data_IF_433886083738
#
_entry.id   IF_433886083738
#
_cell.length_a   1.000
_cell.length_b   1.000
_cell.length_c   1.000
_cell.angle_alpha   90.00
_cell.angle_beta   90.00
_cell.angle_gamma   90.00
#
_symmetry.space_group_name_H-M   'P 1'
#
loop_
_entity.id
_entity.type
_entity.pdbx_description
1 polymer ?
#
# COMPACT_ATOMS: atom_id res chain seq x y z
N UNK A 1 10.15 14.99 -3.43
CA UNK A 1 9.93 14.09 -2.09
C UNK A 1 9.59 15.88 -1.36
N UNK A 2 10.26 16.29 -0.98
CA UNK A 2 10.07 17.54 0.12
C UNK A 2 9.02 18.51 0.03
N UNK A 3 8.89 18.77 -1.12
CA UNK A 3 8.03 19.78 -1.70
C UNK A 3 6.59 19.05 -1.65
N UNK A 4 6.40 18.05 -2.16
CA UNK A 4 5.13 17.01 -1.61
C UNK A 4 4.93 16.85 -0.94
N UNK A 5 5.73 16.20 0.10
CA UNK A 5 5.46 16.35 1.75
C UNK A 5 4.91 17.35 2.50
N UNK A 6 5.36 18.87 2.55
CA UNK A 6 4.86 19.85 2.74
C UNK A 6 3.69 20.57 1.87
N UNK A 7 3.37 19.66 1.09
CA UNK A 7 1.97 20.01 0.83
C UNK A 7 0.60 19.16 1.08
N UNK A 8 1.30 18.16 2.11
CA UNK A 8 0.50 16.91 2.83
C UNK A 8 -0.73 17.78 3.81
N UNK A 9 -1.65 18.04 3.81
CA UNK A 9 -2.54 18.87 4.74
C UNK A 9 -2.60 18.70 6.21
N UNK A 10 -2.90 18.86 6.63
CA UNK A 10 -3.38 18.73 8.35
C UNK A 10 -4.78 17.61 8.36
N UNK A 11 -5.17 17.03 8.83
CA UNK A 11 -6.57 16.18 9.03
C UNK A 11 -7.90 17.22 9.50
N UNK A 12 -8.28 17.20 8.61
CA UNK A 12 -9.63 17.79 9.38
C UNK A 12 -10.44 17.69 10.37
N UNK A 13 -10.12 17.82 12.10
CA UNK A 13 -10.92 17.13 12.61
C UNK A 13 -12.32 17.77 13.02
N UNK A 14 -12.58 18.72 12.72
CA UNK A 14 -13.67 19.73 12.57
C UNK A 14 -14.89 19.00 11.20
N UNK A 15 -14.49 18.56 10.48
CA UNK A 15 -15.31 17.22 9.22
C UNK A 15 -15.29 16.41 9.64
N UNK A 16 -14.13 15.42 10.30
CA UNK A 16 -14.00 14.57 10.83
C UNK A 16 -15.75 14.11 12.24
N UNK A 17 -15.02 15.10 12.83
CA UNK A 17 -16.44 15.19 13.97
C UNK A 17 -17.52 15.96 13.32
N UNK A 18 -17.75 16.10 12.40
CA UNK A 18 -19.13 16.49 11.78
C UNK A 18 -19.40 15.34 11.21
N UNK A 19 -18.97 14.76 10.77
CA UNK A 19 -19.05 13.29 10.01
C UNK A 19 -19.73 12.46 11.12
N UNK A 20 -19.21 12.08 12.42
CA UNK A 20 -19.59 11.21 13.78
C UNK A 20 -20.85 11.85 14.29
N UNK A 21 -21.13 13.16 14.34
CA UNK A 21 -22.46 13.82 14.95
C UNK A 21 -23.81 13.21 13.70
N UNK A 22 -23.05 13.55 12.69
CA UNK A 22 -24.45 12.85 11.37
C UNK A 22 -24.78 11.37 11.89
N UNK A 23 -23.14 10.59 11.36
CA UNK A 23 -23.68 8.90 12.04
C UNK A 23 -24.38 8.58 13.30
N UNK A 24 -24.09 9.58 14.17
CA UNK A 24 -24.92 9.15 15.70
C UNK A 24 -26.07 9.79 15.45
N UNK A 25 -26.88 10.89 14.31
CA UNK A 25 -27.71 11.06 14.30
C UNK A 25 -28.89 10.04 13.17
N UNK A 26 -28.17 9.36 12.25
CA UNK A 26 -28.96 8.16 11.75
C UNK A 26 -29.59 6.78 12.74
N UNK A 27 -30.55 6.48 12.02
CA UNK A 27 -31.83 5.50 12.84
C UNK A 27 -30.71 4.26 12.97
N UNK A 28 -29.73 4.11 14.01
CA UNK A 28 -29.23 3.45 14.70
C UNK A 28 -28.84 3.86 15.68
N UNK A 29 -28.17 2.65 16.94
CA UNK A 29 -27.45 3.17 17.48
C UNK A 29 -25.58 3.61 17.58
N UNK A 30 -25.83 4.54 18.33
CA UNK A 30 -24.43 4.88 18.42
C UNK A 30 -23.32 3.94 17.94
N UNK A 31 -22.62 4.01 17.17
CA UNK A 31 -21.16 3.16 17.04
C UNK A 31 -21.89 1.89 16.43
N UNK A 32 -23.46 1.49 16.09
CA UNK A 32 -23.19 -0.11 15.93
C UNK A 32 -22.82 -0.62 14.55
N UNK A 33 -22.28 0.60 13.54
CA UNK A 33 -21.97 -0.20 12.16
C UNK A 33 -20.12 -0.08 12.38
N UNK A 34 -19.59 0.31 13.39
CA UNK A 34 -17.94 0.18 13.73
C UNK A 34 -17.30 0.96 12.58
N UNK A 35 -16.85 -0.01 12.13
CA UNK A 35 -15.60 0.38 11.15
C UNK A 35 -16.10 1.04 10.24
N UNK A 36 -17.08 0.90 9.64
CA UNK A 36 -18.16 1.89 8.09
C UNK A 36 -17.91 3.12 8.54
N UNK A 37 -18.23 3.64 9.93
CA UNK A 37 -18.38 4.87 10.92
C UNK A 37 -16.81 5.75 10.85
N UNK A 38 -15.74 4.69 11.03
CA UNK A 38 -14.65 5.42 11.18
C UNK A 38 -14.32 5.34 9.98
N UNK A 39 -14.41 4.60 8.97
CA UNK A 39 -14.17 5.04 7.61
C UNK A 39 -14.95 6.65 7.23
N UNK A 40 -15.98 6.59 7.62
CA UNK A 40 -16.92 7.74 6.93
C UNK A 40 -15.83 9.05 7.94
N UNK A 41 -15.83 9.25 9.45
CA UNK A 41 -14.90 9.75 9.89
C UNK A 41 -13.83 10.61 8.80
N UNK A 42 -12.77 9.12 8.82
CA UNK A 42 -11.64 9.65 8.24
C UNK A 42 -11.69 10.36 6.52
N UNK A 43 -12.39 9.96 5.70
CA UNK A 43 -12.88 10.42 4.66
C UNK A 43 -13.34 11.83 4.59
N UNK A 44 -14.17 12.12 5.74
CA UNK A 44 -14.89 13.35 6.05
C UNK A 44 -13.50 14.40 6.43
N UNK A 45 -12.84 13.72 7.41
CA UNK A 45 -11.14 14.75 7.33
C UNK A 45 -10.10 14.88 6.56
N UNK A 46 -9.95 13.84 5.76
CA UNK A 46 -8.97 13.96 4.37
C UNK A 46 -9.86 14.71 3.78
N UNK A 47 -11.06 14.92 3.00
CA UNK A 47 -11.38 15.89 2.28
C UNK A 47 -11.70 17.57 2.44
N UNK A 48 -12.40 17.49 4.08
CA UNK A 48 -12.53 18.67 4.74
C UNK A 48 -13.76 18.85 4.60
N UNK A 49 -15.05 17.70 4.74
CA UNK A 49 -16.35 17.60 3.72
C UNK A 49 -17.01 16.54 4.29
N UNK A 50 -18.10 16.27 4.39
CA UNK A 50 -18.89 15.26 4.93
C UNK A 50 -19.01 14.31 3.77
N UNK A 51 -18.95 14.61 2.65
CA UNK A 51 -19.66 14.09 1.22
C UNK A 51 -18.46 14.27 0.33
N UNK A 52 -17.03 13.28 0.07
CA UNK A 52 -15.95 13.52 -0.22
C UNK A 52 -17.04 12.47 -1.76
N UNK A 53 -16.30 13.19 -2.69
CA UNK A 53 -16.25 12.43 -4.11
C UNK A 53 -15.47 11.66 -4.17
N UNK A 54 -16.11 10.19 -4.92
CA UNK A 54 -14.43 9.16 -4.61
C UNK A 54 -14.82 8.35 -6.39
N UNK A 55 -15.57 9.15 -6.88
CA UNK A 55 -16.06 7.54 -8.56
C UNK A 55 -14.68 7.54 -9.12
N UNK A 56 -13.79 8.42 -9.66
CA UNK A 56 -12.56 7.64 -9.77
C UNK A 56 -11.52 7.44 -9.26
N UNK A 57 -11.14 5.96 -9.44
CA UNK A 57 -10.42 5.49 -8.36
C UNK A 57 -9.49 4.41 -9.34
N UNK A 58 -8.61 4.46 -8.19
CA UNK A 58 -7.38 3.67 -9.20
C UNK A 58 -6.54 2.91 -8.40
N UNK A 59 -5.92 1.60 -9.05
CA UNK A 59 -4.84 0.93 -8.48
C UNK A 59 -3.74 0.87 -9.04
N UNK A 60 -2.79 1.58 -8.42
CA UNK A 60 -0.73 1.60 -9.11
C UNK A 60 -0.02 0.41 -8.58
N UNK A 61 0.03 -0.19 -9.59
CA UNK A 61 0.58 -1.62 -9.51
C UNK A 61 2.09 -1.46 -9.82
N UNK A 62 2.68 -1.04 -9.16
CA UNK A 62 4.65 -1.25 -9.06
C UNK A 62 5.13 -2.30 -9.44
N UNK A 63 6.13 -2.36 -10.60
CA UNK A 63 6.45 -3.51 -10.74
C UNK A 63 8.19 -3.19 -10.85
N UNK A 64 8.79 -4.39 -9.98
CA UNK A 64 10.18 -4.35 -9.95
C UNK A 64 11.12 -5.41 -9.36
N UNK A 65 11.72 -5.75 -10.06
CA UNK A 65 12.40 -7.22 -9.58
C UNK A 65 13.63 -7.44 -8.53
N UNK A 66 14.35 -8.41 -7.80
CA UNK A 66 14.89 -8.62 -6.87
C UNK A 66 16.31 -9.11 -6.84
N UNK A 67 17.37 -8.79 -6.76
CA UNK A 67 18.66 -9.24 -6.67
C UNK A 67 18.63 -10.28 -5.82
N UNK A 68 17.96 -10.28 -4.72
CA UNK A 68 18.28 -11.30 -3.54
C UNK A 68 17.52 -12.62 -4.08
N UNK A 69 16.37 -12.79 -5.29
CA UNK A 69 16.05 -13.96 -5.82
C UNK A 69 17.25 -15.22 -5.90
N UNK A 70 18.27 -14.51 -6.33
CA UNK A 70 20.10 -15.41 -6.44
C UNK A 70 19.88 -16.11 -4.94
N UNK A 71 19.27 -15.82 -3.98
CA UNK A 71 19.83 -16.79 -2.55
C UNK A 71 18.72 -17.43 -2.80
N UNK A 72 17.78 -17.93 -3.43
CA UNK A 72 16.60 -19.41 -3.76
C UNK A 72 15.61 -18.77 -2.07
N UNK A 73 15.26 -17.75 -2.67
CA UNK A 73 14.31 -16.86 -1.34
C UNK A 73 12.85 -17.31 -1.89
N UNK A 74 12.46 -17.65 -3.23
CA UNK A 74 11.42 -17.70 -3.92
C UNK A 74 10.97 -19.04 -4.14
N UNK A 75 9.58 -19.80 -4.66
CA UNK A 75 9.49 -20.56 -5.07
C UNK A 75 9.27 -20.46 -6.81
N UNK A 76 8.83 -19.43 -7.26
CA UNK A 76 8.83 -18.94 -8.45
C UNK A 76 10.14 -18.18 -9.36
N UNK A 77 10.53 -18.52 -10.37
CA UNK A 77 11.57 -17.66 -11.12
C UNK A 77 11.42 -16.52 -11.27
N UNK A 78 12.51 -15.48 -11.73
CA UNK A 78 12.27 -14.21 -11.64
C UNK A 78 11.62 -13.75 -12.46
N UNK A 79 11.66 -14.63 -14.20
CA UNK A 79 11.19 -14.64 -15.37
C UNK A 79 9.13 -14.35 -15.18
N UNK A 80 8.54 -14.43 -13.56
CA UNK A 80 6.77 -14.81 -13.48
C UNK A 80 7.31 -12.86 -13.16
N UNK A 81 7.66 -12.13 -12.82
CA UNK A 81 7.49 -10.95 -12.52
C UNK A 81 7.85 -10.29 -14.24
N UNK A 82 7.96 -10.38 -15.06
CA UNK A 82 7.61 -9.40 -16.57
C UNK A 82 6.41 -10.30 -17.36
N UNK A 83 6.28 -11.51 -16.84
CA UNK A 83 5.00 -12.44 -17.40
C UNK A 83 3.79 -11.76 -17.35
N UNK A 84 3.85 -11.49 -15.24
CA UNK A 84 2.64 -11.40 -14.80
C UNK A 84 2.62 -9.73 -15.03
N UNK A 85 3.16 -9.02 -15.30
CA UNK A 85 2.97 -7.28 -15.91
C UNK A 85 2.36 -7.81 -17.30
N UNK A 86 2.87 -8.20 -18.04
CA UNK A 86 1.95 -8.52 -19.55
C UNK A 86 0.53 -9.35 -19.19
N UNK A 87 0.38 -9.99 -18.14
CA UNK A 87 -1.11 -10.45 -17.75
C UNK A 87 -1.55 -8.98 -16.95
N UNK A 88 -1.14 -8.03 -16.46
CA UNK A 88 -2.05 -7.37 -15.63
C UNK A 88 -2.18 -6.11 -17.06
N UNK A 89 -1.59 -5.99 -17.94
CA UNK A 89 -1.46 -5.38 -18.83
C UNK A 89 -2.52 -5.59 -20.05
N UNK A 90 -2.95 -7.33 -19.95
CA UNK A 90 -4.02 -7.77 -21.24
C UNK A 90 -5.39 -8.08 -20.22
N UNK A 91 -5.73 -7.27 -19.20
CA UNK A 91 -6.63 -7.16 -18.07
C UNK A 91 -7.02 -9.09 -17.23
N UNK A 92 -6.09 -9.84 -17.33
CA UNK A 92 -6.06 -11.03 -16.93
C UNK A 92 -5.69 -11.67 -15.18
N UNK A 93 -5.39 -10.90 -14.40
CA UNK A 93 -5.06 -10.92 -13.43
C UNK A 93 -6.38 -10.63 -12.16
N UNK A 94 -5.81 -11.13 -11.29
CA UNK A 94 -6.97 -11.11 -9.72
C UNK A 94 -7.37 -9.43 -10.16
N UNK A 95 -6.55 -9.04 -10.07
CA UNK A 95 -6.14 -7.25 -9.79
C UNK A 95 -7.45 -6.66 -10.29
N UNK A 96 -7.21 -7.37 -11.79
CA UNK A 96 -8.23 -6.60 -13.20
C UNK A 96 -9.43 -7.05 -13.18
N UNK A 97 -9.96 -8.37 -12.44
CA UNK A 97 -10.85 -8.58 -12.48
C UNK A 97 -11.49 -7.85 -11.08
N UNK A 98 -11.12 -7.56 -9.95
CA UNK A 98 -11.62 -7.15 -9.01
C UNK A 98 -11.40 -5.46 -9.29
N UNK A 99 -10.67 -5.11 -9.77
CA UNK A 99 -10.85 -3.10 -10.21
C UNK A 99 -12.31 -3.14 -10.97
N UNK A 100 -12.36 -4.16 -12.33
CA UNK A 100 -13.68 -3.66 -13.24
C UNK A 100 -14.73 -3.67 -12.49
N UNK A 101 -15.17 -4.46 -11.08
CA UNK A 101 -16.00 -4.67 -10.01
C UNK A 101 -16.30 -3.30 -9.33
N UNK A 102 -15.33 -2.91 -8.63
CA UNK A 102 -15.01 -1.73 -8.17
C UNK A 102 -14.92 -0.48 -9.12
N UNK A 103 -15.10 -0.65 -10.17
CA UNK A 103 -14.90 0.47 -11.17
C UNK A 103 -13.30 1.51 -11.13
N UNK A 104 -12.34 0.89 -11.06
CA UNK A 104 -11.28 1.22 -10.77
C UNK A 104 -10.04 1.30 -11.93
N UNK A 105 -9.51 2.07 -12.41
CA UNK A 105 -8.50 1.76 -13.27
C UNK A 105 -6.78 1.12 -13.14
N UNK A 106 -6.26 -0.05 -13.36
CA UNK A 106 -5.32 -0.64 -12.96
C UNK A 106 -4.24 0.20 -13.73
N UNK A 107 -3.37 1.09 -13.47
CA UNK A 107 -2.44 1.71 -13.62
C UNK A 107 -1.14 0.53 -13.41
N UNK A 108 -0.29 -0.05 -14.78
CA UNK A 108 0.95 -1.05 -14.02
C UNK A 108 1.88 -0.02 -14.68
N UNK A 109 3.26 -0.05 -13.47
CA UNK A 109 4.17 0.64 -13.71
C UNK A 109 5.36 -0.15 -13.77
N UNK A 110 6.05 0.04 -14.95
CA UNK A 110 7.31 -0.71 -14.55
C UNK A 110 8.47 -0.01 -13.88
N UNK A 111 8.73 0.06 -12.91
CA UNK A 111 9.95 0.78 -12.44
C UNK A 111 11.01 0.30 -11.96
N UNK A 112 11.34 -0.88 -11.84
CA UNK A 112 12.56 -1.93 -12.16
C UNK A 112 12.28 -3.42 -12.55
N UNK A 113 11.29 -3.91 -13.35
CA UNK A 113 11.36 -5.22 -13.91
C UNK A 113 12.80 -5.38 -14.60
N UNK A 114 13.54 -6.58 -14.52
CA UNK A 114 14.67 -7.31 -14.73
C UNK A 114 14.26 -7.70 -16.60
N UNK A 115 13.77 -7.03 -16.98
CA UNK A 115 13.68 -7.12 -18.42
C UNK A 115 13.00 -6.05 -19.28
N UNK A 116 13.01 -6.09 -20.68
CA UNK A 116 12.45 -5.46 -21.78
C UNK A 116 11.32 -5.34 -22.01
N UNK A 117 10.15 -4.59 -21.71
CA UNK A 117 9.12 -4.65 -21.46
C UNK A 117 8.32 -3.67 -22.53
N UNK A 118 7.36 -3.76 -23.19
CA UNK A 118 6.66 -2.60 -24.49
C UNK A 118 5.29 -2.76 -24.38
N UNK A 119 4.34 -2.16 -23.99
CA UNK A 119 3.19 -2.14 -24.25
C UNK A 119 2.17 -0.53 -24.06
N UNK A 120 1.31 -0.47 -24.74
CA UNK A 120 0.65 0.83 -24.78
C UNK A 120 0.39 1.31 -23.36
N UNK A 121 -0.15 0.51 -22.73
CA UNK A 121 -0.94 0.69 -21.60
C UNK A 121 0.01 0.56 -19.96
N UNK A 122 1.88 0.01 -20.53
CA UNK A 122 2.65 0.65 -19.73
C UNK A 122 2.96 1.78 -19.41
N UNK A 123 2.81 2.00 -18.26
CA UNK A 123 4.11 3.17 -17.46
C UNK A 123 5.42 2.94 -17.79
N UNK A 124 6.38 3.05 -18.33
CA UNK A 124 7.52 2.51 -18.33
C UNK A 124 8.00 3.88 -17.32
N UNK A 125 8.57 3.47 -16.94
CA UNK A 125 9.51 4.27 -15.60
C UNK A 125 10.88 3.65 -15.07
N UNK A 126 11.53 2.78 -15.77
CA UNK A 126 12.44 2.05 -15.11
C UNK A 126 13.51 3.00 -14.81
N UNK A 127 13.58 2.74 -13.71
CA UNK A 127 15.56 3.05 -13.00
C UNK A 127 16.58 2.72 -13.22
N UNK A 128 16.57 0.96 -13.38
CA UNK A 128 17.34 0.17 -13.28
C UNK A 128 16.55 -1.43 -14.16
N UNK A 129 17.39 -2.14 -14.13
CA UNK A 129 16.84 -3.65 -14.72
C UNK A 129 17.26 -4.52 -12.83
N UNK A 130 16.02 -4.38 -12.36
CA UNK A 130 16.00 -4.84 -10.91
C UNK A 130 16.97 -4.61 -9.96
N UNK A 131 17.00 -4.54 -8.50
CA UNK A 131 17.82 -4.45 -7.65
C UNK A 131 18.85 -5.23 -7.58
N UNK A 132 19.92 -4.97 -6.83
CA UNK A 132 21.26 -5.57 -6.31
C UNK A 132 20.98 -6.84 -5.40
N UNK A 133 21.87 -7.40 -5.23
CA UNK A 133 21.06 -8.91 -4.27
C UNK A 133 21.17 -7.48 -2.63
N UNK A 134 20.38 -7.66 -2.00
CA UNK A 134 20.52 -6.88 -0.88
C UNK A 134 21.56 -8.10 0.66
N UNK A 135 21.41 -9.18 0.28
CA UNK A 135 22.43 -10.37 1.17
C UNK A 135 23.72 -9.76 0.41
N UNK A 136 24.53 -9.31 -0.33
CA UNK A 136 25.85 -9.28 -0.63
C UNK A 136 26.43 -7.74 -0.90
N UNK A 137 25.15 -6.46 -0.44
CA UNK A 137 25.48 -5.13 -0.87
C UNK A 137 24.09 -4.45 -0.24
N UNK A 138 24.46 -3.23 -0.73
CA UNK A 138 22.62 -2.67 -0.98
C UNK A 138 22.00 -2.89 -2.13
N UNK A 139 20.99 -2.80 -1.84
CA UNK A 139 19.69 -3.12 -2.85
C UNK A 139 19.97 -2.17 -4.08
N UNK A 140 20.20 -1.22 -3.85
CA UNK A 140 19.92 0.05 -4.87
C UNK A 140 21.08 1.38 -4.38
N UNK A 141 21.80 2.47 -5.16
CA UNK A 141 21.98 3.23 -4.50
C UNK A 141 20.93 4.24 -3.80
N UNK A 142 20.65 5.37 -3.30
CA UNK A 142 20.12 6.02 -2.42
C UNK A 142 19.96 7.29 -3.52
N UNK A 143 20.42 7.34 -4.67
CA UNK A 143 19.67 8.62 -5.32
C UNK A 143 18.72 7.44 -6.33
N UNK A 144 18.70 6.14 -6.24
CA UNK A 144 17.73 5.39 -7.20
C UNK A 144 16.60 4.95 -6.45
N UNK A 145 16.80 4.66 -5.27
CA UNK A 145 15.43 5.17 -4.05
C UNK A 145 14.91 6.49 -3.90
N UNK A 146 15.64 7.48 -3.74
CA UNK A 146 15.22 8.25 -4.23
C UNK A 146 14.03 9.02 -5.46
N UNK A 147 14.77 8.39 -6.29
CA UNK A 147 14.49 8.12 -8.00
C UNK A 147 12.73 7.60 -7.70
N UNK A 148 12.76 6.61 -7.66
CA UNK A 148 11.48 5.61 -7.61
C UNK A 148 10.43 6.28 -6.62
N UNK A 149 10.76 6.67 -5.79
CA UNK A 149 9.64 7.48 -4.50
C UNK A 149 9.42 8.76 -5.61
N UNK A 150 10.28 9.36 -5.69
CA UNK A 150 9.74 10.60 -6.91
C UNK A 150 8.60 10.03 -7.93
N UNK A 151 9.31 9.52 -9.31
CA UNK A 151 8.61 8.33 -9.78
C UNK A 151 6.87 7.99 -9.53
N UNK A 152 7.02 8.06 -7.89
CA UNK A 152 5.52 7.37 -7.72
C UNK A 152 4.81 8.45 -6.93
N UNK A 153 5.29 9.60 -6.62
CA UNK A 153 4.66 10.82 -6.37
C UNK A 153 3.96 11.10 -7.65
N UNK A 154 5.24 11.63 -8.73
CA UNK A 154 4.62 11.95 -10.23
C UNK A 154 3.69 11.31 -10.41
N UNK A 155 3.30 10.12 -10.24
CA UNK A 155 2.36 9.48 -10.72
C UNK A 155 0.77 9.67 -10.41
N UNK A 156 1.22 9.35 -8.95
CA UNK A 156 -0.09 9.57 -8.21
C UNK A 156 -0.93 11.23 -8.09
N UNK A 157 -0.01 11.74 -8.31
CA UNK A 157 -0.22 13.69 -8.47
C UNK A 157 -0.95 13.76 -9.65
N UNK A 158 -0.24 13.27 -11.15
CA UNK A 158 -0.72 13.33 -12.02
C UNK A 158 -1.97 12.42 -12.42
N UNK A 159 -2.32 11.33 -11.93
CA UNK A 159 -3.49 10.51 -11.78
C UNK A 159 -4.58 11.34 -10.77
N UNK A 160 -4.23 12.05 -9.69
CA UNK A 160 -5.36 13.06 -8.94
C UNK A 160 -5.72 14.48 -10.06
N UNK A 161 -5.02 14.76 -10.49
CA UNK A 161 -5.05 16.00 -11.65
C UNK A 161 -6.07 15.43 -12.93
N UNK A 162 -5.63 14.09 -13.16
CA UNK A 162 -6.96 13.50 -14.13
C UNK A 162 -8.36 13.42 -13.45
N UNK A 163 -8.41 13.36 -12.10
CA UNK A 163 -9.80 13.30 -11.33
C UNK A 163 -9.84 12.29 -10.42
N UNK A 164 -8.82 11.31 -10.72
CA UNK A 164 -8.62 10.17 -9.46
C UNK A 164 -8.80 10.79 -8.13
N UNK A 165 -9.99 10.25 -6.93
CA UNK A 165 -9.61 10.50 -5.41
C UNK A 165 -9.41 9.41 -4.90
N UNK A 166 -9.71 8.43 -5.04
CA UNK A 166 -8.99 6.93 -4.19
C UNK A 166 -7.90 6.19 -4.69
N UNK A 167 -6.70 6.00 -3.70
CA UNK A 167 -5.82 5.13 -4.62
C UNK A 167 -5.82 3.55 -4.05
N UNK A 168 -5.50 3.09 -4.60
CA UNK A 168 -4.82 1.31 -3.88
C UNK A 168 -3.37 1.56 -4.76
N UNK A 169 -2.75 0.42 -3.58
CA UNK A 169 -0.77 0.61 -3.89
C UNK A 169 -1.30 -1.28 -4.19
N UNK A 170 -0.51 -1.64 -5.32
CA UNK A 170 -0.11 -2.69 -5.71
C UNK A 170 0.75 -3.11 -5.92
N UNK A 171 1.62 -4.40 -6.06
CA UNK A 171 2.93 -4.18 -6.20
C UNK A 171 3.18 -5.45 -7.03
N UNK A 172 4.17 -5.92 -7.81
CA UNK A 172 4.36 -7.02 -8.19
C UNK A 172 6.16 -7.56 -8.56
N UNK A 173 6.86 -8.15 -7.62
CA UNK A 173 8.19 -8.53 -7.92
C UNK A 173 8.62 -10.00 -7.23
N UNK A 174 9.20 -10.72 -7.68
CA UNK A 174 9.60 -11.69 -7.35
C UNK A 174 10.67 -11.45 -5.96
N UNK A 175 10.38 -11.96 -5.05
CA UNK A 175 11.59 -11.69 -3.72
C UNK A 175 11.51 -10.64 -2.73
N UNK A 176 10.37 -9.85 -3.68
CA UNK A 176 9.70 -8.44 -2.77
C UNK A 176 9.23 -8.83 -1.16
N UNK A 177 9.02 -10.07 -0.56
CA UNK A 177 8.36 -10.10 0.49
C UNK A 177 9.88 -10.83 1.28
N UNK A 178 11.13 -11.19 1.11
CA UNK A 178 12.02 -10.81 1.68
C UNK A 178 12.97 -9.22 2.04
N UNK A 179 12.66 -8.49 0.77
CA UNK A 179 13.03 -6.97 1.29
C UNK A 179 12.20 -6.61 2.14
N UNK A 180 10.63 -6.61 2.01
CA UNK A 180 9.45 -5.99 2.88
C UNK A 180 9.60 -6.44 4.58
N UNK A 181 10.08 -8.04 5.01
CA UNK A 181 10.85 -8.21 5.90
C UNK A 181 11.78 -7.68 6.41
N UNK A 182 12.94 -7.49 5.40
CA UNK A 182 13.97 -6.61 6.28
C UNK A 182 13.48 -5.49 6.39
N UNK A 183 12.64 -4.42 5.84
CA UNK A 183 12.43 -3.44 5.95
C UNK A 183 11.49 -3.01 7.11
N UNK A 184 10.14 -4.22 7.69
CA UNK A 184 10.01 -4.36 8.58
C UNK A 184 10.61 -4.46 10.26
N UNK A 185 11.37 -5.32 9.80
CA UNK A 185 12.40 -5.68 10.75
C UNK A 185 13.24 -4.41 11.50
N UNK A 186 13.82 -3.65 10.26
CA UNK A 186 14.66 -2.40 11.13
C UNK A 186 13.79 -1.31 11.17
N UNK A 187 12.60 -0.86 10.56
CA UNK A 187 11.69 0.32 10.82
C UNK A 187 10.58 -0.11 12.24
N UNK A 188 10.31 -1.19 12.12
CA UNK A 188 9.34 -1.69 13.12
C UNK A 188 10.02 -2.47 14.26
N UNK A 189 11.22 -2.99 14.26
CA UNK A 189 11.87 -3.78 15.21
C UNK A 189 11.10 -5.19 15.32
N UNK A 190 11.04 -5.71 14.34
CA UNK A 190 10.22 -7.01 14.22
C UNK A 190 11.27 -7.91 13.98
N UNK A 191 11.34 -9.04 14.71
CA UNK A 191 12.27 -10.36 14.34
C UNK A 191 12.37 -10.70 13.64
N UNK A 192 13.09 -10.93 12.39
CA UNK A 192 13.54 -11.48 11.26
C UNK A 192 12.37 -13.01 11.31
N UNK A 193 12.29 -13.83 12.85
CA UNK A 193 11.85 -14.70 12.46
C UNK A 193 10.23 -14.66 12.70
N UNK A 194 9.72 -13.67 12.99
CA UNK A 194 8.12 -13.07 13.05
C UNK A 194 7.84 -12.33 11.83
N UNK A 195 9.00 -11.79 11.27
CA UNK A 195 8.62 -10.66 9.59
C UNK A 195 8.99 -11.66 8.71
N UNK A 196 9.26 -12.63 8.42
CA UNK A 196 9.57 -13.93 7.63
C UNK A 196 8.51 -14.53 7.12
N UNK A 197 7.38 -14.48 6.27
CA UNK A 197 6.27 -15.62 6.37
C UNK A 197 7.05 -16.56 5.00
N UNK A 198 6.11 -17.43 4.88
CA UNK A 198 5.66 -18.24 3.59
C UNK A 198 5.75 -17.50 1.73
N UNK A 199 5.39 -15.85 2.18
CA UNK A 199 5.02 -15.17 0.88
C UNK A 199 4.43 -16.53 -0.22
N UNK A 200 5.26 -16.97 -1.02
CA UNK A 200 4.81 -17.62 -2.83
C UNK A 200 4.36 -19.11 -2.13
N UNK A 201 4.50 -19.38 -0.90
CA UNK A 201 3.99 -20.85 -0.26
C UNK A 201 5.23 -21.97 -0.25
N UNK A 202 6.46 -21.13 0.63
CA UNK A 202 7.56 -22.08 0.70
C UNK A 202 7.62 -22.75 1.91
N UNK A 203 8.12 -23.79 1.69
CA UNK A 203 7.96 -24.68 2.99
C UNK A 203 9.15 -24.47 4.19
N UNK A 204 8.87 -24.75 5.78
CA UNK A 204 9.60 -24.13 6.50
C UNK A 204 11.60 -24.27 6.62
N UNK A 205 12.09 -25.25 5.59
CA UNK A 205 13.11 -25.04 5.52
C UNK A 205 13.75 -23.95 5.02
N UNK A 206 12.83 -23.84 4.01
CA UNK A 206 12.99 -22.53 2.76
C UNK A 206 12.50 -20.84 3.90
N UNK A 207 11.64 -21.05 4.55
CA UNK A 207 11.60 -20.24 5.60
C UNK A 207 12.87 -19.41 6.24
N UNK A 208 13.07 -20.68 6.64
CA UNK A 208 14.10 -20.38 7.63
C UNK A 208 15.44 -19.91 7.12
N UNK A 209 15.86 -20.35 6.20
CA UNK A 209 16.65 -20.28 5.06
C UNK A 209 16.78 -18.42 4.78
N UNK A 210 15.35 -18.62 4.27
CA UNK A 210 15.05 -16.34 4.03
C UNK A 210 15.30 -15.85 5.29
N UNK A 211 14.78 -16.90 6.47
CA UNK A 211 14.88 -16.19 7.93
C UNK A 211 16.60 -15.33 8.06
N UNK A 212 17.85 -16.57 7.62
CA UNK A 212 18.91 -16.14 7.78
C UNK A 212 19.78 -15.28 6.54
N UNK A 213 18.67 -15.34 5.21
CA UNK A 213 19.11 -14.33 4.31
C UNK A 213 18.91 -12.60 4.75
N UNK A 214 17.30 -12.49 4.98
CA UNK A 214 17.19 -11.45 6.03
C UNK A 214 18.01 -11.05 6.56
N UNK A 215 18.60 -12.10 8.19
CA UNK A 215 19.27 -11.56 8.97
C UNK A 215 20.86 -11.18 8.31
N UNK A 216 21.62 -11.64 7.40
CA UNK A 216 22.23 -11.35 6.52
C UNK A 216 22.57 -9.96 5.87
N UNK A 217 20.95 -10.23 5.21
CA UNK A 217 21.42 -8.46 4.24
C UNK A 217 21.24 -7.31 5.27
N UNK A 218 20.68 -7.31 6.39
CA UNK A 218 20.69 -6.35 7.55
C UNK A 218 22.29 -6.37 7.97
N UNK A 219 22.99 -7.54 8.18
CA UNK A 219 24.29 -7.21 8.79
C UNK A 219 25.46 -6.59 8.01
N UNK A 220 25.24 -7.49 6.49
CA UNK A 220 25.99 -6.30 5.98
C UNK A 220 25.92 -5.13 5.30
N UNK A 221 24.60 -4.95 5.35
CA UNK A 221 24.36 -3.42 5.01
C UNK A 221 24.28 -2.26 6.19
N UNK A 222 24.04 -2.90 7.46
CA UNK A 222 23.68 -2.04 8.53
C UNK A 222 23.14 -0.68 8.81
N UNK A 223 21.74 -1.22 8.26
CA UNK A 223 20.60 0.31 8.13
C UNK A 223 20.22 0.92 9.24
N UNK A 224 20.37 2.29 9.28
CA UNK A 224 20.43 3.02 10.12
C UNK A 224 18.35 3.48 10.04
N UNK A 225 17.99 3.00 11.21
CA UNK A 225 16.21 2.96 11.28
C UNK A 225 16.02 4.19 11.00
N UNK A 226 16.84 5.54 11.91
CA UNK A 226 16.69 6.73 11.60
C UNK A 226 16.63 7.32 10.15
N UNK A 227 17.33 6.98 9.44
CA UNK A 227 17.25 7.28 7.87
C UNK A 227 16.51 6.26 7.12
N UNK A 228 14.84 6.32 6.81
CA UNK A 228 13.98 5.77 6.02
C UNK A 228 14.40 5.23 4.73
N UNK A 229 15.20 6.23 4.05
CA UNK A 229 15.08 6.45 2.83
C UNK A 229 16.76 5.75 2.08
N UNK A 230 17.45 5.61 3.56
CA UNK A 230 18.71 5.17 3.57
C UNK A 230 18.20 3.52 3.50
N UNK A 231 17.49 2.95 4.47
CA UNK A 231 17.27 1.64 4.46
C UNK A 231 16.28 1.52 3.53
N UNK A 232 15.37 1.93 2.98
CA UNK A 232 14.76 1.39 1.77
C UNK A 232 16.02 0.96 0.84
N UNK A 233 16.82 2.06 0.63
CA UNK A 233 17.66 1.89 -0.38
C UNK A 233 18.86 0.95 -0.29
N UNK A 234 19.25 0.89 1.34
CA UNK A 234 19.91 -0.58 1.36
C UNK A 234 18.91 -2.35 1.30
N UNK A 235 18.24 -2.48 1.88
CA UNK A 235 17.60 -3.73 2.20
C UNK A 235 16.16 -3.42 1.40
N UNK A 236 15.58 -2.35 0.93
CA UNK A 236 14.01 -2.56 0.20
C UNK A 236 14.03 -3.10 -1.81
N UNK A 237 13.36 -2.19 -1.95
CA UNK A 237 12.85 -2.74 -3.26
C UNK A 237 12.18 -1.52 -4.37
N UNK A 238 12.78 -1.20 -5.55
CA UNK A 238 12.26 -0.20 -6.47
C UNK A 238 10.68 0.30 -6.21
N UNK A 239 9.87 -1.12 -7.01
CA UNK A 239 8.33 -1.33 -6.70
C UNK A 239 8.09 -0.52 -4.89
N UNK A 240 8.64 -1.41 -4.07
CA UNK A 240 8.12 -0.59 -3.24
C UNK A 240 8.54 1.08 -2.52
N UNK A 241 9.89 1.55 -2.99
CA UNK A 241 9.72 2.62 -3.12
C UNK A 241 8.67 3.67 -3.75
N UNK A 242 8.82 3.34 -5.18
CA UNK A 242 7.55 3.61 -6.16
C UNK A 242 5.67 3.74 -5.00
N UNK A 243 5.84 2.60 -4.35
CA UNK A 243 4.65 2.92 -3.73
C UNK A 243 4.53 3.64 -2.39
N UNK A 244 6.10 3.76 -1.90
CA UNK A 244 6.16 4.85 -0.85
C UNK A 244 5.63 6.74 -1.55
N UNK A 245 6.21 6.52 -2.65
CA UNK A 245 6.01 8.00 -3.52
C UNK A 245 4.44 7.99 -3.88
N UNK A 246 4.14 7.04 -4.12
CA UNK A 246 2.22 7.00 -4.50
C UNK A 246 1.34 7.31 -3.28
N UNK A 247 1.97 6.77 -1.71
CA UNK A 247 1.26 6.95 -0.70
C UNK A 247 1.30 8.62 -0.45
N UNK A 248 2.81 9.33 -0.44
CA UNK A 248 3.00 10.36 -0.29
C UNK A 248 2.12 11.53 -1.30
N UNK A 249 2.29 11.23 -2.68
CA UNK A 249 1.78 11.90 -3.55
C UNK A 249 0.25 11.97 -3.62
N UNK A 250 -0.24 11.08 -3.16
CA UNK A 250 -1.73 10.99 -3.09
C UNK A 250 -2.48 12.13 -1.62
N UNK A 251 -1.67 11.56 -0.48
CA UNK A 251 -1.59 12.50 0.24
C UNK A 251 -1.38 13.64 0.30
N UNK A 252 -0.55 14.17 -0.39
CA UNK A 252 -0.27 15.77 -0.99
C UNK A 252 -1.41 16.04 -2.19
N UNK A 253 -1.94 14.72 -2.60
CA UNK A 253 -3.22 15.51 -3.50
C UNK A 253 -4.29 15.68 -2.58
N UNK A 254 -4.27 15.08 -1.36
CA UNK A 254 -5.56 15.12 -0.42
C UNK A 254 -6.33 13.80 -1.00
N UNK A 255 -5.83 13.16 -1.27
CA UNK A 255 -6.57 11.78 -2.03
C UNK A 255 -6.48 10.63 -0.78
N UNK A 256 -7.37 9.60 -0.21
CA UNK A 256 -7.28 8.16 0.72
C UNK A 256 -6.52 7.69 -0.18
N UNK A 257 -5.68 6.69 0.14
CA UNK A 257 -4.94 5.87 -0.22
C UNK A 257 -5.42 4.35 0.83
N UNK A 258 -5.86 3.04 0.26
CA UNK A 258 -5.86 1.58 0.31
C UNK A 258 -4.53 0.98 0.42
N UNK A 259 -4.17 0.74 1.28
CA UNK A 259 -2.94 -0.05 1.24
C UNK A 259 -3.28 -1.29 1.41
N UNK A 260 -2.58 -2.44 0.81
CA UNK A 260 -2.88 -3.79 0.51
C UNK A 260 -2.64 -5.11 1.16
N UNK A 261 -1.60 -5.86 0.80
CA UNK A 261 -0.60 -6.87 1.64
C UNK A 261 0.36 -6.19 2.05
N UNK A 262 0.79 -7.37 3.20
CA UNK A 262 2.16 -7.33 3.32
C UNK A 262 3.54 -6.22 2.64
N UNK A 263 4.01 -5.85 1.67
CA UNK A 263 4.86 -5.47 0.88
C UNK A 263 4.36 -3.98 0.76
N UNK A 264 2.78 -4.07 0.54
CA UNK A 264 2.15 -2.75 0.49
C UNK A 264 2.43 -1.89 1.75
N UNK A 265 1.68 -2.72 2.85
CA UNK A 265 2.51 -2.25 4.42
C UNK A 265 3.93 -1.89 5.08
N UNK A 266 4.80 -2.53 4.49
CA UNK A 266 6.15 -2.13 4.52
C UNK A 266 6.47 -0.83 3.79
N UNK A 267 6.06 -0.49 2.38
CA UNK A 267 5.82 0.83 1.80
C UNK A 267 4.85 1.94 3.11
N UNK A 268 3.96 1.44 2.90
CA UNK A 268 3.49 2.44 4.18
C UNK A 268 4.05 2.85 5.26
N UNK A 269 4.71 1.66 5.93
CA UNK A 269 5.54 2.06 7.44
C UNK A 269 6.43 2.89 6.97
N UNK A 270 7.53 2.92 5.89
CA UNK A 270 8.63 3.80 5.35
C UNK A 270 8.02 5.21 5.05
N UNK A 271 6.94 5.57 4.74
CA UNK A 271 6.14 6.30 3.83
C UNK A 271 5.93 7.06 4.99
N UNK A 272 5.00 6.97 6.08
CA UNK A 272 4.95 7.38 7.79
C UNK A 272 6.09 7.79 8.21
N UNK A 273 7.73 6.92 8.05
CA UNK A 273 8.50 7.41 8.60
C UNK A 273 9.09 8.83 8.06
N UNK A 274 9.07 9.01 6.69
CA UNK A 274 9.45 9.78 5.93
C UNK A 274 8.54 11.66 6.47
N UNK A 275 7.33 10.66 6.58
CA UNK A 275 6.23 12.15 6.15
C UNK A 275 5.14 11.71 7.24
N UNK A 276 5.12 11.82 8.64
CA UNK A 276 4.22 11.27 9.56
C UNK A 276 2.88 12.10 9.24
N UNK A 277 2.49 12.86 8.49
CA UNK A 277 1.06 13.36 7.80
C UNK A 277 0.52 12.64 7.03
N UNK A 278 1.38 11.49 6.65
CA UNK A 278 0.66 10.61 5.55
C UNK A 278 -0.39 9.69 6.24
N UNK A 279 -0.22 9.47 7.52
CA UNK A 279 -1.17 8.71 8.33
C UNK A 279 -2.36 8.64 8.31
N UNK A 280 -3.26 9.60 8.39
CA UNK A 280 -4.47 10.21 8.65
C UNK A 280 -5.06 9.83 7.06
N UNK A 281 -4.06 9.70 6.01
CA UNK A 281 -4.34 9.45 4.75
C UNK A 281 -4.76 7.78 4.47
N UNK A 282 -4.15 6.71 5.06
CA UNK A 282 -3.90 5.30 4.87
C UNK A 282 -5.08 4.53 5.70
N UNK A 283 -5.56 4.11 4.52
CA UNK A 283 -6.52 2.85 4.81
C UNK A 283 -6.38 1.60 4.63
N UNK A 284 -6.17 0.81 5.96
CA UNK A 284 -5.57 -0.31 6.28
C UNK A 284 -6.66 -2.12 5.38
N UNK A 285 -5.92 -2.44 4.06
CA UNK A 285 -7.56 -3.38 3.43
C UNK A 285 -7.40 -4.35 4.26
N UNK A 286 -6.73 -5.67 4.29
CA UNK A 286 -6.97 -6.80 4.51
C UNK A 286 -5.99 -7.73 5.47
N UNK A 287 -6.15 -8.23 6.54
CA UNK A 287 -5.40 -8.73 7.32
C UNK A 287 -4.35 -10.32 6.26
N UNK A 288 -3.15 -9.92 5.57
CA UNK A 288 -2.65 -11.05 4.74
C UNK A 288 -2.32 -12.02 5.53
N UNK A 289 -2.34 -13.12 4.98
CA UNK A 289 -1.41 -14.36 5.87
C UNK A 289 -0.04 -14.16 5.92
N UNK A 290 0.48 -13.72 5.69
CA UNK A 290 1.95 -13.47 6.32
C UNK A 290 2.00 -13.19 7.70
N UNK A 291 3.33 -13.89 8.26
CA UNK A 291 3.05 -13.89 9.41
C UNK A 291 3.45 -12.27 9.95
N UNK A 292 3.99 -12.01 9.87
CA UNK A 292 4.44 -10.17 10.22
C UNK A 292 3.56 -8.88 10.14
N UNK A 293 2.32 -9.79 9.15
CA UNK A 293 1.50 -8.10 9.03
C UNK A 293 0.89 -7.48 9.88
N UNK A 294 0.57 -8.50 10.77
CA UNK A 294 -0.51 -8.38 11.49
C UNK A 294 0.41 -7.12 12.61
N UNK A 295 2.10 -7.11 12.79
CA UNK A 295 2.59 -6.40 13.71
C UNK A 295 3.19 -5.47 12.99
N UNK A 296 2.82 -5.63 11.18
CA UNK A 296 3.41 -4.18 10.92
C UNK A 296 2.47 -3.40 10.33
N UNK A 297 1.00 -3.72 10.45
CA UNK A 297 0.06 -2.95 10.37
C UNK A 297 -0.07 -2.16 11.90
N UNK A 298 0.02 -2.87 12.95
CA UNK A 298 0.65 -2.11 14.33
C UNK A 298 1.38 -0.87 14.25
N UNK A 299 2.60 -1.47 13.58
CA UNK A 299 3.48 -0.18 13.74
C UNK A 299 3.41 0.82 12.92
N UNK A 300 2.44 0.60 11.32
CA UNK A 300 2.18 2.22 10.60
C UNK A 300 0.70 2.74 11.89
N UNK A 301 0.13 1.91 12.58
CA UNK A 301 -0.68 2.01 12.99
C UNK A 301 -2.32 2.27 12.24
N UNK A 302 -2.43 1.24 11.66
CA UNK A 302 -3.85 0.64 10.71
C UNK A 302 -4.37 -0.84 11.68
N UNK A 303 -5.27 -0.92 10.80
CA UNK A 303 -6.21 -2.12 11.12
C UNK A 303 -7.11 -2.45 9.85
N UNK A 304 -6.76 -3.85 9.86
CA UNK A 304 -7.42 -4.43 8.15
C UNK A 304 -9.05 -4.43 8.76
N UNK A 305 -9.55 -4.27 7.39
CA UNK A 305 -11.03 -4.20 7.17
C UNK A 305 -11.49 -5.44 7.12
N UNK A 306 -10.42 -6.30 6.01
CA UNK A 306 -10.76 -7.66 5.71
C UNK A 306 -10.06 -9.02 6.40
N UNK A 307 -10.42 -10.02 6.27
CA UNK A 307 -9.99 -11.32 6.70
C UNK A 307 -10.04 -12.36 6.15
N UNK A 308 -9.77 -12.91 4.91
CA UNK A 308 -9.72 -13.80 3.88
C UNK A 308 -9.03 -14.29 3.49
N UNK A 309 -7.76 -14.66 4.65
CA UNK A 309 -6.46 -15.59 4.42
C UNK A 309 -6.04 -15.11 2.68
N UNK A 310 -5.85 -14.07 2.67
CA UNK A 310 -5.29 -13.52 1.02
C UNK A 310 -4.12 -13.60 1.69
N UNK A 311 -3.33 -13.69 0.40
CA UNK A 311 -1.43 -13.51 0.25
C UNK A 311 -1.34 -13.06 -0.84
N UNK A 312 -2.41 -12.75 -1.99
CA UNK A 312 -1.52 -12.76 -3.57
C UNK A 312 -0.98 -11.62 -3.91
N UNK A 313 -0.97 -10.39 -3.00
CA UNK A 313 -0.61 -9.26 -3.34
C UNK A 313 -1.61 -8.19 -4.23
N UNK A 314 -0.66 -7.54 -5.58
CA UNK A 314 -0.97 -6.99 -6.59
C UNK A 314 -2.16 -5.82 -6.18
N UNK A 315 -2.73 -5.94 -5.08
CA UNK A 315 -3.52 -4.35 -4.82
C UNK A 315 -4.84 -5.21 -4.69
N UNK A 316 -5.06 -6.68 -5.05
CA UNK A 316 -6.55 -7.28 -4.52
C UNK A 316 -7.37 -6.72 -3.35
N UNK A 317 -6.70 -6.59 -2.36
CA UNK A 317 -7.19 -6.64 -0.94
C UNK A 317 -7.47 -5.34 -1.35
N UNK A 318 -6.86 -4.11 -1.65
CA UNK A 318 -7.13 -2.90 -1.08
C UNK A 318 -8.10 -2.60 -2.45
N UNK A 319 -8.30 -2.94 -3.84
CA UNK A 319 -9.07 -2.99 -4.49
C UNK A 319 -10.72 -3.46 -3.58
N UNK A 320 -10.74 -4.86 -3.28
CA UNK A 320 -11.96 -4.92 -2.61
C UNK A 320 -12.85 -4.24 -1.18
N UNK A 321 -11.23 -3.70 -0.96
CA UNK A 321 -11.86 -2.11 0.17
C UNK A 321 -12.90 -1.39 -0.44
N UNK A 322 -12.56 -0.84 -1.75
CA UNK A 322 -13.47 0.21 -2.44
C UNK A 322 -15.43 -0.03 -2.14
N UNK A 323 -15.64 -1.61 -1.88
CA UNK A 323 -16.86 -1.78 -1.54
C UNK A 323 -17.43 -1.08 -1.04
N UNK A 324 -16.56 -1.50 0.86
CA UNK A 324 -16.80 -1.01 1.90
C UNK A 324 -16.78 0.61 2.24
N UNK A 325 -15.96 1.61 1.67
CA UNK A 325 -15.66 3.03 1.36
C UNK A 325 -17.14 2.98 0.77
N UNK A 326 -17.34 2.69 -0.22
CA UNK A 326 -19.02 2.98 -0.92
C UNK A 326 -19.91 2.64 -0.21
N UNK A 327 -20.00 1.53 0.82
CA UNK A 327 -20.82 1.19 1.72
C UNK A 327 -20.89 2.47 3.33
N UNK A 328 -19.61 2.85 3.22
CA UNK A 328 -19.98 3.41 4.63
C UNK A 328 -20.04 4.87 4.15
N UNK A 329 -19.95 5.18 2.74
CA UNK A 329 -20.54 6.81 2.30
C UNK A 329 -22.17 6.72 2.21
N UNK A 330 -22.26 5.46 1.57
CA UNK A 330 -23.67 5.48 0.86
C UNK A 330 -24.87 5.47 2.38
N UNK A 331 -24.30 4.88 3.30
CA UNK A 331 -24.91 4.69 5.04
C UNK A 331 -25.10 5.78 5.02
N UNK A 332 -24.16 6.97 4.95
CA UNK A 332 -24.16 8.00 5.37
C UNK A 332 -25.11 8.78 4.70
N UNK A 333 -24.90 8.78 3.65
CA UNK A 333 -25.79 9.61 2.25
C UNK A 333 -27.39 9.33 2.23
N UNK A 334 -27.54 8.00 2.62
CA UNK A 334 -28.79 7.80 2.22
C UNK A 334 -29.70 7.34 3.54
N UNK A 335 -28.99 6.93 4.60
CA UNK A 335 -29.89 6.68 6.12
C UNK A 335 -30.52 7.37 6.46
N UNK A 336 -32.05 7.00 6.93
CA UNK A 336 -32.61 8.55 7.81
C UNK A 336 -32.10 8.79 8.99
N UNK A 337 -32.69 9.90 9.78
CA UNK A 337 -32.09 10.32 11.25
C UNK A 337 -33.23 9.99 11.63
N UNK A 338 -32.91 10.05 12.73
CA UNK A 338 -33.92 9.68 13.80
C UNK A 338 -34.98 10.75 13.98
N UNK A 339 -34.35 11.73 13.74
CA UNK A 339 -35.69 12.80 13.32
C UNK A 339 -36.37 13.16 12.61
N UNK A 340 -36.06 12.69 10.83
CA UNK A 340 -36.69 12.49 9.76
C UNK A 340 -37.36 11.11 9.42
N UNK A 341 -37.15 10.37 10.70
CA UNK A 341 -37.98 9.04 10.88
C UNK A 341 -39.08 9.17 11.81
N UNK A 342 -39.08 10.19 12.51
CA UNK A 342 -39.84 9.84 13.54
C UNK A 342 -40.02 9.27 14.69
N UNK A 343 -38.37 8.95 14.75
CA UNK A 343 -38.21 7.52 15.66
C UNK A 343 -37.38 8.11 16.87
N UNK A 344 -38.34 7.82 18.50
CA UNK A 344 -37.48 8.57 19.42
C UNK A 344 -36.18 7.86 19.62
N UNK A 345 -35.26 8.98 19.96
CA UNK A 345 -33.86 8.86 20.35
C UNK A 345 -34.10 8.23 21.67
N UNK A 346 -34.02 6.67 21.89
CA UNK A 346 -33.96 6.23 23.55
C UNK A 346 -32.49 6.49 24.47
#
# INVERSE_FOLDING_TARGET
>A
MQSAIERILPFDEEAAAAAERHSDGLTKPPGSLGKLEAIARQLAGIAGGLWPELSRRAVIVMAGDHGVCEEGVSAFPAEVTPQMVLNFLEGGAAVNVLARQSGADVVCVDIGVNAELKHERLVSRKIRMGTANMAAGPAMLRGEAAAAVRTGIEIAERLAQEGVRLFATGEMGIGNTTASAALASVLAGIDPERSVGSGTGIDEQRRRHKVDVVKKAIAVNEPDAADPLGVLAKVGGLEIAGLVGVIIGAAASRCPVVIDGYISTAAALVAVRLAPGVKPYLIGSHLSMEQGHRDLLQAVGLSPLIQLDMRLGEGTGAVLCFHFIDAALGLMQEMATFESAGISKG
#
